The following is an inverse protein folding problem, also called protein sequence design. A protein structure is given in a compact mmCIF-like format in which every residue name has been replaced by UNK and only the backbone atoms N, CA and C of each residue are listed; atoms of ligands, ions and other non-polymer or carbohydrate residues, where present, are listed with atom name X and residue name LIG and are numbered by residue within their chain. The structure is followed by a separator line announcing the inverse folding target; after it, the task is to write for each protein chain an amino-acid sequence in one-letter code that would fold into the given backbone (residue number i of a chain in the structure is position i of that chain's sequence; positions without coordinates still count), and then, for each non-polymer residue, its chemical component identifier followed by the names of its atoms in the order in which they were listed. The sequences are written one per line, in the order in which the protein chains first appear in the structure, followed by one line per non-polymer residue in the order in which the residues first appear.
data_IF_914644333396
#
_entry.id   IF_914644333396
#
_cell.length_a   1.000
_cell.length_b   1.000
_cell.length_c   1.000
_cell.angle_alpha   90.00
_cell.angle_beta   90.00
_cell.angle_gamma   90.00
#
_symmetry.space_group_name_H-M   'P 1'
#
loop_
_entity.id
_entity.type
_entity.pdbx_description
1 polymer ?
#
# COMPACT_ATOMS: atom_id res chain seq x y z
N UNK A 1 49.34 -26.61 -48.97
CA UNK A 1 48.63 -27.68 -48.12
C UNK A 1 48.45 -27.23 -46.70
N UNK A 2 47.24 -26.37 -46.72
CA UNK A 2 47.73 -26.01 -45.30
C UNK A 2 46.31 -27.06 -44.28
N UNK A 3 47.10 -27.44 -43.17
CA UNK A 3 46.68 -28.01 -41.79
C UNK A 3 45.48 -26.89 -40.92
N UNK A 4 44.44 -26.72 -41.02
CA UNK A 4 43.66 -25.73 -40.06
C UNK A 4 43.57 -26.57 -38.82
N UNK A 5 44.05 -26.22 -37.76
CA UNK A 5 43.76 -26.92 -36.58
C UNK A 5 42.50 -26.34 -35.82
N UNK A 6 41.59 -27.35 -35.35
CA UNK A 6 40.33 -27.01 -34.68
C UNK A 6 40.98 -26.46 -33.23
N UNK A 7 40.36 -25.05 -32.64
CA UNK A 7 40.45 -24.67 -31.46
C UNK A 7 39.00 -24.47 -31.06
N UNK A 8 38.77 -25.51 -30.11
CA UNK A 8 37.82 -26.00 -29.22
C UNK A 8 37.82 -24.73 -28.02
N UNK A 9 37.07 -23.78 -28.20
CA UNK A 9 36.87 -22.46 -27.45
C UNK A 9 35.75 -22.91 -26.11
N UNK A 10 35.85 -23.19 -25.08
CA UNK A 10 35.09 -23.76 -24.12
C UNK A 10 34.66 -22.26 -23.38
N UNK A 11 33.28 -21.56 -24.11
CA UNK A 11 32.59 -20.84 -23.86
C UNK A 11 31.86 -21.55 -22.14
N UNK A 12 32.87 -20.91 -21.38
CA UNK A 12 32.55 -20.32 -19.81
C UNK A 12 31.44 -19.98 -19.67
N UNK A 13 30.12 -20.61 -19.98
CA UNK A 13 28.83 -19.51 -19.33
C UNK A 13 29.37 -19.57 -17.99
N UNK A 14 29.80 -18.01 -18.04
CA UNK A 14 29.46 -17.42 -16.63
C UNK A 14 27.96 -17.21 -16.51
N UNK A 15 27.11 -18.29 -16.32
CA UNK A 15 25.82 -18.45 -15.16
C UNK A 15 26.15 -17.02 -13.93
N UNK A 16 25.58 -16.28 -14.68
CA UNK A 16 25.20 -15.21 -13.34
C UNK A 16 23.86 -15.69 -12.48
N UNK A 17 24.39 -16.43 -11.48
CA UNK A 17 23.83 -16.92 -10.52
C UNK A 17 22.89 -15.65 -9.93
N UNK A 18 21.41 -15.67 -10.17
CA UNK A 18 20.32 -14.73 -9.92
C UNK A 18 20.25 -15.27 -8.59
N UNK A 19 21.28 -14.80 -7.51
CA UNK A 19 21.46 -14.87 -6.09
C UNK A 19 20.03 -14.54 -5.32
N UNK A 20 18.97 -14.90 -5.11
CA UNK A 20 18.33 -14.21 -4.15
C UNK A 20 18.46 -12.85 -3.35
N UNK A 21 18.77 -11.69 -3.91
CA UNK A 21 18.80 -10.50 -3.74
C UNK A 21 17.65 -10.68 -2.11
N UNK A 22 18.15 -11.32 -0.95
CA UNK A 22 17.93 -11.24 0.59
C UNK A 22 17.38 -9.40 0.00
N UNK A 23 15.69 -9.09 0.40
CA UNK A 23 15.54 -7.33 0.78
C UNK A 23 16.38 -7.13 2.31
N UNK A 24 16.59 -6.08 2.08
CA UNK A 24 17.34 -5.64 3.43
C UNK A 24 16.55 -5.32 4.91
N UNK A 25 16.65 -6.29 5.76
CA UNK A 25 16.01 -6.41 7.10
C UNK A 25 16.35 -4.96 7.79
N UNK A 26 15.12 -4.58 8.10
CA UNK A 26 14.84 -3.19 9.18
C UNK A 26 16.22 -3.46 10.44
N UNK A 27 15.69 -3.88 10.69
CA UNK A 27 16.59 -4.55 12.02
C UNK A 27 18.26 -4.58 12.23
N UNK A 28 18.82 -4.99 11.01
CA UNK A 28 20.06 -5.39 10.59
C UNK A 28 20.22 -3.18 10.25
N UNK A 29 19.30 -2.75 9.58
CA UNK A 29 19.24 -1.25 9.28
C UNK A 29 19.74 -0.29 10.46
N UNK A 30 19.33 -0.87 11.83
CA UNK A 30 19.41 0.10 12.95
C UNK A 30 17.51 0.42 13.09
N UNK A 31 17.06 0.37 12.26
CA UNK A 31 15.50 1.32 11.86
C UNK A 31 14.65 1.03 13.21
N UNK A 32 14.92 -0.49 13.84
CA UNK A 32 14.35 -0.62 15.43
C UNK A 32 15.58 0.06 16.50
N UNK A 33 15.00 0.97 17.04
CA UNK A 33 15.78 1.62 18.53
C UNK A 33 14.91 1.99 19.41
N UNK A 34 15.85 1.94 20.84
CA UNK A 34 15.05 2.45 22.20
C UNK A 34 15.30 3.97 22.44
N UNK A 35 14.03 4.68 22.65
CA UNK A 35 14.13 5.96 22.86
C UNK A 35 13.40 6.46 24.29
N UNK A 36 14.16 6.96 25.52
CA UNK A 36 12.99 6.81 27.03
C UNK A 36 12.68 5.63 27.28
N UNK A 37 12.93 4.75 26.93
CA UNK A 37 12.63 3.44 27.60
C UNK A 37 11.09 3.10 26.05
N UNK A 38 11.08 3.09 25.44
CA UNK A 38 10.22 2.82 24.74
C UNK A 38 10.79 1.99 23.22
N UNK A 39 10.46 1.08 22.74
CA UNK A 39 10.25 0.59 21.39
C UNK A 39 10.11 1.24 20.65
N UNK A 40 11.19 2.09 19.65
CA UNK A 40 10.45 2.82 18.24
C UNK A 40 10.97 2.69 17.16
N UNK A 41 10.56 2.90 16.24
CA UNK A 41 10.70 1.92 14.28
C UNK A 41 10.91 3.60 13.88
N UNK A 42 11.62 3.85 12.98
CA UNK A 42 12.53 4.97 12.30
C UNK A 42 11.67 5.34 11.51
N UNK A 43 10.81 6.56 11.46
CA UNK A 43 9.58 6.68 10.38
C UNK A 43 9.58 7.67 9.33
N UNK A 44 11.49 8.77 9.94
CA UNK A 44 11.30 9.56 9.41
C UNK A 44 13.16 10.50 9.69
N UNK A 45 13.27 11.72 9.08
CA UNK A 45 14.29 12.50 9.18
C UNK A 45 14.18 13.54 10.45
N UNK A 46 13.11 13.36 11.13
CA UNK A 46 12.49 14.23 12.13
C UNK A 46 11.79 13.24 12.92
N UNK A 47 12.30 13.67 14.69
CA UNK A 47 12.17 12.71 15.85
C UNK A 47 10.60 12.56 15.74
N UNK A 48 10.19 13.64 15.61
CA UNK A 48 8.20 13.71 15.68
C UNK A 48 7.91 12.35 14.64
N UNK A 49 8.74 12.21 13.42
CA UNK A 49 8.17 11.09 12.79
C UNK A 49 8.53 9.52 13.03
N UNK A 50 8.77 9.39 14.30
CA UNK A 50 9.30 7.82 14.82
C UNK A 50 8.05 7.28 15.08
N UNK A 51 7.69 5.93 14.92
CA UNK A 51 6.95 5.66 15.23
C UNK A 51 6.68 4.26 16.94
N UNK A 52 6.03 5.05 18.01
CA UNK A 52 5.97 3.93 19.10
C UNK A 52 5.32 2.30 18.80
N UNK A 53 6.40 1.99 18.39
CA UNK A 53 5.83 0.19 18.60
C UNK A 53 6.01 -0.86 19.89
N UNK A 54 6.16 -0.01 20.52
CA UNK A 54 6.50 -0.82 22.24
C UNK A 54 5.30 -1.57 22.33
N UNK A 55 4.21 -1.90 21.70
CA UNK A 55 3.26 -3.04 21.72
C UNK A 55 2.98 -3.47 19.97
N UNK A 56 4.13 -3.96 19.86
CA UNK A 56 4.37 -4.35 18.33
C UNK A 56 3.79 -5.99 18.61
N UNK A 57 2.94 -6.19 17.54
CA UNK A 57 2.46 -7.92 17.20
C UNK A 57 3.14 -8.48 16.62
N UNK A 58 4.14 -8.07 15.80
CA UNK A 58 5.03 -8.46 14.73
C UNK A 58 6.38 -8.92 14.84
N UNK A 59 7.02 -9.72 14.36
CA UNK A 59 8.36 -9.96 14.39
C UNK A 59 9.09 -8.96 13.85
N UNK A 60 10.33 -8.35 14.31
CA UNK A 60 10.69 -6.86 13.60
C UNK A 60 11.72 -7.53 13.18
N UNK A 61 12.54 -8.93 12.92
CA UNK A 61 13.04 -9.08 12.18
C UNK A 61 12.69 -9.47 10.82
N UNK A 62 11.43 -9.35 10.29
CA UNK A 62 10.66 -10.01 9.24
C UNK A 62 10.11 -8.33 8.61
N UNK A 63 10.70 -7.22 9.03
CA UNK A 63 10.59 -5.94 8.66
C UNK A 63 11.43 -5.96 7.34
N UNK A 64 10.88 -5.45 6.24
CA UNK A 64 12.29 -5.14 5.33
C UNK A 64 12.27 -3.72 5.15
N UNK A 65 13.35 -3.21 4.47
CA UNK A 65 13.50 -1.82 4.18
C UNK A 65 13.45 -0.65 5.36
N UNK A 66 12.65 0.61 5.34
CA UNK A 66 12.33 1.66 6.19
C UNK A 66 13.02 3.11 5.86
N UNK A 67 12.25 3.17 4.54
CA UNK A 67 12.03 4.54 3.57
C UNK A 67 11.78 5.63 4.18
N UNK A 68 11.05 5.34 5.14
CA UNK A 68 10.27 6.87 6.14
C UNK A 68 8.86 6.83 6.12
N UNK A 69 8.06 7.73 6.59
CA UNK A 69 6.68 7.68 6.09
C UNK A 69 6.85 8.16 4.77
N UNK A 70 5.78 7.94 3.95
CA UNK A 70 5.28 8.83 2.76
C UNK A 70 6.35 8.88 2.14
N UNK A 71 7.36 7.91 1.89
CA UNK A 71 8.08 7.70 0.88
C UNK A 71 7.61 7.86 -0.46
N UNK A 72 6.70 7.27 -0.70
CA UNK A 72 5.73 6.79 -1.94
C UNK A 72 4.76 8.06 -1.37
N UNK A 73 3.84 8.84 -2.00
CA UNK A 73 2.76 9.82 -1.44
C UNK A 73 1.56 8.64 -1.77
N UNK A 74 0.96 8.73 -0.61
CA UNK A 74 -0.48 8.40 -0.32
C UNK A 74 -1.67 9.36 -1.22
N UNK A 75 -2.29 9.44 -2.21
CA UNK A 75 -3.05 10.63 -2.34
C UNK A 75 -4.42 11.21 -1.52
N UNK A 76 -4.77 12.08 -1.18
CA UNK A 76 -5.78 12.38 -0.27
C UNK A 76 -7.15 13.55 -0.33
N UNK A 77 -6.82 14.30 -1.79
CA UNK A 77 -7.45 14.65 -2.69
C UNK A 77 -7.55 14.59 -4.45
N UNK A 78 -8.29 13.14 -4.40
CA UNK A 78 -8.31 12.44 -5.85
C UNK A 78 -8.66 12.92 -6.75
N UNK A 79 -8.73 13.51 -7.87
CA UNK A 79 -9.41 14.46 -8.59
C UNK A 79 -9.85 12.88 -9.82
N UNK A 80 -10.47 13.31 -10.74
CA UNK A 80 -11.35 12.50 -11.41
C UNK A 80 -12.00 12.76 -12.96
N UNK A 81 -11.44 11.94 -13.76
CA UNK A 81 -11.87 12.76 -15.52
C UNK A 81 -13.28 10.98 -15.65
N UNK A 82 -13.88 11.73 -16.81
CA UNK A 82 -15.12 10.65 -17.65
C UNK A 82 -14.08 9.62 -18.12
N UNK A 83 -14.93 8.58 -18.52
CA UNK A 83 -14.41 7.55 -19.22
C UNK A 83 -14.13 7.77 -20.76
N UNK A 84 -14.45 8.70 -21.51
CA UNK A 84 -14.47 9.51 -22.54
C UNK A 84 -13.10 10.21 -22.80
N UNK A 85 -13.12 10.96 -21.37
CA UNK A 85 -11.44 11.70 -21.45
C UNK A 85 -10.29 10.69 -21.47
N UNK A 86 -10.84 9.57 -20.50
CA UNK A 86 -9.49 8.75 -20.34
C UNK A 86 -9.66 7.40 -21.07
N UNK A 87 -10.53 7.08 -22.20
CA UNK A 87 -10.25 6.29 -23.24
C UNK A 87 -9.14 6.33 -23.77
N UNK A 88 -8.26 7.29 -24.41
CA UNK A 88 -6.99 7.28 -25.11
C UNK A 88 -5.41 6.81 -24.63
N UNK A 89 -6.14 6.53 -23.05
CA UNK A 89 -4.85 6.52 -22.16
C UNK A 89 -4.69 5.32 -21.75
N UNK A 90 -5.65 4.22 -21.87
CA UNK A 90 -5.51 2.76 -20.80
C UNK A 90 -5.65 1.74 -22.51
N UNK A 91 -5.05 0.95 -22.80
CA UNK A 91 -5.87 -0.31 -23.39
C UNK A 91 -6.49 -0.96 -22.59
N UNK A 92 -6.89 -2.31 -23.59
CA UNK A 92 -8.35 -2.51 -22.96
C UNK A 92 -7.97 -3.84 -21.59
N UNK A 93 -6.51 -4.07 -21.69
CA UNK A 93 -6.18 -5.10 -20.74
C UNK A 93 -5.56 -4.27 -19.41
N UNK A 94 -5.89 -2.97 -19.51
CA UNK A 94 -4.96 -2.48 -18.69
C UNK A 94 -5.89 -2.77 -17.14
N UNK A 95 -5.25 -2.84 -16.07
CA UNK A 95 -6.15 -3.44 -14.67
C UNK A 95 -6.68 -2.11 -14.06
N UNK A 96 -7.73 -2.53 -13.41
CA UNK A 96 -7.97 -1.00 -11.98
C UNK A 96 -8.35 -2.30 -11.35
N UNK A 97 -9.28 -1.33 -10.06
CA UNK A 97 -10.33 -1.13 -9.25
C UNK A 97 -11.02 -0.53 -9.56
N UNK A 98 -12.22 -1.15 -9.15
CA UNK A 98 -12.74 -0.32 -9.51
C UNK A 98 -14.22 0.00 -7.92
N UNK A 99 -14.99 0.69 -7.29
CA UNK A 99 -15.63 0.85 -6.22
C UNK A 99 -17.29 1.34 -7.32
N UNK A 100 -18.24 0.90 -6.64
CA UNK A 100 -19.95 1.53 -6.99
C UNK A 100 -20.67 1.70 -5.68
N UNK A 101 -20.53 2.96 -5.31
CA UNK A 101 -22.45 3.14 -4.24
C UNK A 101 -23.37 3.56 -5.31
N UNK A 102 -24.47 3.17 -5.63
CA UNK A 102 -25.81 3.80 -6.07
C UNK A 102 -24.60 4.22 -7.52
N UNK A 103 -25.21 5.20 -8.50
CA UNK A 103 -24.64 5.98 -9.29
C UNK A 103 -23.23 6.38 -9.49
N UNK A 104 -22.60 6.42 -8.12
CA UNK A 104 -21.39 6.80 -8.37
C UNK A 104 -20.47 5.62 -8.42
N UNK A 105 -19.99 6.07 -9.17
CA UNK A 105 -18.71 4.88 -9.48
C UNK A 105 -16.97 5.12 -10.02
N UNK A 106 -16.25 5.25 -9.57
CA UNK A 106 -15.03 5.27 -9.08
C UNK A 106 -14.16 4.18 -9.93
N UNK A 107 -13.22 4.68 -10.41
CA UNK A 107 -11.78 3.69 -10.73
C UNK A 107 -10.42 3.91 -10.97
N UNK A 108 -9.79 3.35 -10.24
CA UNK A 108 -8.07 3.45 -10.24
C UNK A 108 -7.50 2.18 -10.95
N UNK A 109 -7.05 2.98 -11.57
CA UNK A 109 -5.89 2.11 -12.19
C UNK A 109 -5.00 1.64 -11.44
N UNK A 110 -4.35 0.13 -12.28
CA UNK A 110 -3.29 -0.50 -10.91
C UNK A 110 -2.00 0.56 -11.29
N UNK A 111 -1.73 1.08 -12.72
CA UNK A 111 -0.53 1.65 -12.77
C UNK A 111 -0.54 3.15 -11.72
N UNK A 112 -1.30 3.69 -11.83
CA UNK A 112 -2.04 5.14 -10.64
C UNK A 112 -1.63 4.02 -9.36
N UNK A 113 -1.77 3.53 -8.47
CA UNK A 113 -2.19 2.60 -7.44
C UNK A 113 -0.59 2.10 -7.34
N UNK A 114 0.02 1.83 -8.31
CA UNK A 114 1.87 1.57 -8.42
C UNK A 114 2.35 2.57 -7.52
N UNK A 115 2.06 3.93 -7.99
CA UNK A 115 2.86 5.25 -7.51
C UNK A 115 2.68 5.56 -6.40
N UNK A 116 0.89 5.42 -5.84
CA UNK A 116 0.31 5.70 -4.59
C UNK A 116 0.35 4.78 -3.66
N UNK A 117 0.53 3.82 -4.20
CA UNK A 117 -0.24 2.56 -3.42
C UNK A 117 -1.39 2.63 -2.48
N UNK A 118 -1.93 3.74 -1.99
CA UNK A 118 -2.65 4.33 -1.53
C UNK A 118 -3.71 5.67 -1.94
N UNK A 119 -4.82 5.27 -1.89
CA UNK A 119 -5.46 7.02 -2.38
C UNK A 119 -6.69 6.97 -1.57
N UNK A 120 -6.86 8.02 -0.53
CA UNK A 120 -7.75 7.93 0.24
C UNK A 120 -8.93 8.84 -0.49
N UNK A 121 -10.27 8.64 -0.25
CA UNK A 121 -11.22 9.28 -1.20
C UNK A 121 -12.55 8.91 -0.55
N UNK A 122 -13.70 9.86 -1.05
CA UNK A 122 -14.79 9.86 -0.88
C UNK A 122 -16.19 8.80 -1.92
N UNK A 123 -16.76 7.75 -2.09
CA UNK A 123 -17.76 7.23 -2.75
C UNK A 123 -18.96 7.36 -1.99
N UNK A 124 -19.56 8.13 -2.80
CA UNK A 124 -21.18 8.87 -2.55
C UNK A 124 -20.83 8.92 -0.81
N UNK A 125 -20.29 10.43 -0.49
CA UNK A 125 -20.10 10.94 0.71
C UNK A 125 -19.42 10.16 1.59
N UNK A 126 -19.04 8.79 1.40
CA UNK A 126 -18.60 7.58 2.14
C UNK A 126 -17.07 7.57 2.26
N UNK A 127 -16.66 7.90 3.46
CA UNK A 127 -14.92 7.41 3.43
C UNK A 127 -14.63 5.71 2.69
N UNK A 128 -13.62 6.14 1.82
CA UNK A 128 -12.83 4.91 1.39
C UNK A 128 -11.57 4.98 1.29
N UNK A 129 -10.87 3.76 0.99
CA UNK A 129 -9.44 3.90 0.73
C UNK A 129 -9.31 2.57 -0.37
N UNK A 130 -8.56 3.28 -1.85
CA UNK A 130 -7.85 2.63 -2.26
C UNK A 130 -6.90 1.65 -2.00
N UNK A 131 -5.89 0.62 -2.41
CA UNK A 131 -5.38 0.38 -2.18
C UNK A 131 -4.56 -1.05 -3.05
N UNK A 132 -3.05 -0.59 -3.46
CA UNK A 132 -3.01 -1.88 -4.03
C UNK A 132 -1.64 -2.23 -3.74
N UNK A 133 -1.06 -3.43 -3.44
CA UNK A 133 0.80 -3.49 -3.22
C UNK A 133 1.07 -4.43 -4.17
N UNK A 134 1.83 -3.78 -5.04
CA UNK A 134 2.91 -4.79 -6.41
C UNK A 134 3.38 -5.85 -5.55
N UNK A 135 3.92 -5.76 -4.40
CA UNK A 135 4.69 -6.94 -4.17
C UNK A 135 3.93 -8.27 -3.49
N UNK A 136 2.35 -8.15 -3.45
CA UNK A 136 1.68 -8.77 -2.78
C UNK A 136 0.79 -9.37 -3.83
N UNK A 137 0.62 -8.48 -5.35
CA UNK A 137 -0.60 -8.22 -5.88
C UNK A 137 -1.61 -7.92 -5.37
N UNK A 138 -1.72 -7.44 -4.28
CA UNK A 138 -2.77 -7.32 -3.03
C UNK A 138 -3.51 -5.86 -3.28
N UNK A 139 -4.73 -5.99 -4.22
CA UNK A 139 -5.70 -4.78 -4.34
C UNK A 139 -6.52 -5.31 -3.60
N UNK A 140 -7.62 -3.90 -3.14
CA UNK A 140 -9.03 -3.77 -2.25
C UNK A 140 -9.11 -2.43 -1.62
N UNK A 141 -10.49 -2.36 -1.97
CA UNK A 141 -11.46 -0.76 -1.29
C UNK A 141 -11.13 -0.98 0.09
N UNK A 142 -11.27 0.00 0.89
CA UNK A 142 -11.68 -0.24 2.38
C UNK A 142 -12.31 0.73 2.93
N UNK A 143 -13.04 0.72 3.89
CA UNK A 143 -14.05 1.50 4.60
C UNK A 143 -13.14 2.26 5.20
N UNK A 144 -12.90 3.52 5.57
CA UNK A 144 -11.43 4.59 6.38
C UNK A 144 -12.80 4.74 8.24
N UNK A 145 -14.07 4.48 8.11
CA UNK A 145 -14.63 5.40 9.19
C UNK A 145 -14.89 3.74 10.25
N UNK A 146 -14.37 4.31 11.32
CA UNK A 146 -14.69 3.35 12.55
C UNK A 146 -15.45 3.87 12.99
N UNK A 147 -16.78 3.74 13.15
CA UNK A 147 -17.95 4.27 14.72
C UNK A 147 -17.95 5.92 13.75
N UNK A 148 -17.66 6.86 14.91
CA UNK A 148 -17.83 8.61 14.67
C UNK A 148 -16.57 9.19 13.73
N UNK A 149 -15.13 8.24 13.94
CA UNK A 149 -13.89 8.77 13.39
C UNK A 149 -13.61 8.10 12.12
N UNK A 150 -13.22 9.19 11.34
CA UNK A 150 -12.63 8.85 10.02
C UNK A 150 -10.89 8.93 10.35
N UNK A 151 -10.35 7.60 9.55
CA UNK A 151 -8.97 7.61 9.45
C UNK A 151 -8.08 7.68 7.92
N UNK A 152 -7.11 8.92 7.88
CA UNK A 152 -6.53 8.94 7.22
C UNK A 152 -5.30 7.79 6.75
N UNK A 153 -5.24 7.11 5.74
CA UNK A 153 -3.80 6.19 5.92
C UNK A 153 -2.77 6.63 4.50
N UNK A 154 -1.86 6.16 5.32
CA UNK A 154 -0.10 6.30 4.09
C UNK A 154 0.72 5.24 4.34
N UNK A 155 1.53 5.25 3.92
CA UNK A 155 2.64 4.10 3.85
C UNK A 155 3.76 4.55 5.12
N UNK A 156 4.12 3.56 5.79
CA UNK A 156 4.78 3.68 6.74
C UNK A 156 6.67 3.36 6.15
N UNK A 157 6.81 3.46 4.90
CA UNK A 157 7.85 3.32 4.29
C UNK A 157 8.50 1.74 4.88
N UNK A 158 8.10 1.10 5.20
CA UNK A 158 7.98 -0.45 5.09
C UNK A 158 7.55 -1.44 4.96
N UNK A 159 8.01 -3.16 4.62
CA UNK A 159 7.13 -4.00 3.79
C UNK A 159 7.46 -5.35 5.24
N UNK A 160 6.63 -5.80 5.15
CA UNK A 160 6.54 -6.88 6.02
C UNK A 160 6.62 -8.24 5.23
N UNK A 161 7.59 -9.36 5.67
CA UNK A 161 7.04 -10.88 5.57
C UNK A 161 7.02 -11.69 6.39
N UNK A 162 6.30 -12.51 6.46
CA UNK A 162 5.80 -14.07 6.95
C UNK A 162 5.78 -15.05 5.96
N UNK A 163 6.43 -16.02 5.83
CA UNK A 163 6.68 -17.47 5.39
C UNK A 163 5.09 -18.02 5.75
N UNK A 164 4.48 -17.97 6.60
CA UNK A 164 3.16 -18.42 6.70
C UNK A 164 1.91 -17.86 6.53
N UNK A 165 2.10 -16.48 5.88
CA UNK A 165 0.97 -15.77 5.29
C UNK A 165 1.18 -15.52 3.70
N UNK A 166 -0.19 -15.05 3.06
CA UNK A 166 0.03 -14.75 1.77
C UNK A 166 1.13 -15.17 0.68
N UNK A 167 1.13 -16.72 1.04
CA UNK A 167 2.37 -17.48 0.34
C UNK A 167 3.47 -17.08 0.12
N UNK A 168 4.22 -16.52 2.08
CA UNK A 168 5.40 -15.83 1.86
C UNK A 168 5.77 -14.47 0.89
N UNK A 169 5.01 -13.48 0.62
CA UNK A 169 5.46 -12.02 -0.17
C UNK A 169 5.17 -11.42 0.85
N UNK A 170 5.90 -10.47 0.61
CA UNK A 170 5.90 -9.07 1.18
C UNK A 170 5.00 -8.06 0.78
N UNK A 171 4.20 -8.08 2.01
CA UNK A 171 2.99 -6.32 1.94
C UNK A 171 3.94 -5.31 2.39
N UNK A 172 3.20 -4.47 2.12
CA UNK A 172 3.63 -3.21 2.76
C UNK A 172 2.74 -3.56 4.12
N UNK A 173 3.40 -2.39 4.85
CA UNK A 173 2.68 -1.86 5.96
C UNK A 173 2.51 -0.42 6.26
N UNK A 174 1.08 -0.02 6.16
CA UNK A 174 0.76 1.60 6.17
C UNK A 174 0.62 2.09 7.77
N UNK A 175 0.03 3.25 8.16
CA UNK A 175 -0.37 4.06 9.25
C UNK A 175 -0.96 4.72 9.16
N UNK A 176 -2.40 4.68 9.79
CA UNK A 176 -3.14 5.86 10.13
C UNK A 176 -2.32 6.90 11.08
N UNK A 177 -2.96 8.14 10.41
CA UNK A 177 -2.39 9.71 10.67
C UNK A 177 -2.95 10.02 12.01
N UNK A 178 -4.12 9.68 12.45
CA UNK A 178 -4.81 10.47 13.40
C UNK A 178 -4.33 9.31 14.73
N UNK A 179 -3.67 8.27 15.05
CA UNK A 179 -3.72 7.29 15.76
C UNK A 179 -2.12 7.05 15.83
N UNK A 180 -0.96 6.80 14.62
CA UNK A 180 0.31 6.67 14.29
C UNK A 180 0.27 5.07 14.55
N UNK A 181 -1.08 4.53 14.50
CA UNK A 181 -1.20 3.06 14.48
C UNK A 181 -0.03 2.35 12.94
N UNK A 182 0.49 1.14 12.99
CA UNK A 182 0.68 0.26 11.84
C UNK A 182 -0.53 -0.53 11.79
N UNK A 183 -0.34 -0.81 10.32
CA UNK A 183 -1.16 -1.84 9.89
C UNK A 183 -0.71 -2.93 9.14
N UNK A 184 -1.11 -4.24 9.07
CA UNK A 184 -0.42 -4.99 7.95
C UNK A 184 -1.53 -5.54 7.07
N UNK A 185 -2.02 -5.70 5.96
CA UNK A 185 -3.41 -5.48 5.06
C UNK A 185 -3.57 -7.24 5.14
N UNK A 186 -1.86 -7.74 4.87
CA UNK A 186 -2.21 -9.64 4.49
C UNK A 186 -3.17 -10.23 6.02
N UNK A 187 -2.96 -10.05 7.12
CA UNK A 187 -4.01 -9.94 8.47
C UNK A 187 -5.06 -9.39 8.20
N UNK A 188 -5.28 -8.34 7.71
CA UNK A 188 -6.40 -7.83 7.82
C UNK A 188 -6.53 -6.62 9.25
N UNK A 189 -5.30 -6.17 9.82
CA UNK A 189 -5.60 -5.42 10.96
C UNK A 189 -4.63 -4.24 11.42
N UNK A 190 -4.70 -3.64 12.24
CA UNK A 190 -3.53 -3.08 12.97
C UNK A 190 -2.68 -4.06 13.84
N UNK A 191 -1.15 -3.48 13.75
CA UNK A 191 -0.37 -4.40 14.80
C UNK A 191 0.69 -3.35 15.77
N UNK A 192 0.33 -2.49 15.75
CA UNK A 192 1.24 -1.29 16.86
C UNK A 192 -0.09 -0.23 16.94
N UNK A 193 0.44 0.69 18.12
CA UNK A 193 -0.41 1.85 18.07
C UNK A 193 -1.36 1.76 19.06
N UNK A 194 -2.39 2.63 18.83
CA UNK A 194 -3.30 2.49 20.06
C UNK A 194 -4.36 2.35 19.20
N UNK A 195 -4.41 1.48 17.83
CA UNK A 195 -5.11 0.51 16.86
C UNK A 195 -5.27 -0.70 17.24
N UNK A 196 -4.16 -0.65 17.67
CA UNK A 196 -3.60 -2.38 17.52
C UNK A 196 -4.44 -3.28 17.96
N UNK A 197 -4.78 -4.48 17.12
CA UNK A 197 -5.75 -5.65 17.00
C UNK A 197 -7.03 -5.18 16.18
N UNK A 198 -7.42 -3.57 16.30
CA UNK A 198 -8.79 -3.35 14.97
C UNK A 198 -8.42 -3.80 13.56
N UNK A 199 -9.83 -4.42 13.08
CA UNK A 199 -9.79 -5.14 11.70
C UNK A 199 -9.69 -4.06 10.68
N UNK A 200 -9.03 -4.30 9.56
CA UNK A 200 -9.33 -3.56 8.74
C UNK A 200 -10.83 -3.72 7.96
N UNK A 201 -11.52 -2.93 7.41
CA UNK A 201 -12.82 -3.14 6.95
C UNK A 201 -13.08 -2.90 5.86
N UNK A 202 -12.86 -4.04 4.62
CA UNK A 202 -12.79 -4.43 3.28
C UNK A 202 -14.24 -3.39 2.75
N UNK A 203 -14.52 -2.52 1.92
CA UNK A 203 -15.68 -2.16 1.60
C UNK A 203 -16.66 -3.57 0.92
N UNK A 204 -17.88 -3.29 1.03
CA UNK A 204 -18.95 -4.46 0.48
C UNK A 204 -18.51 -4.92 -0.86
N UNK A 205 -17.41 -6.13 -0.39
CA UNK A 205 -17.11 -7.35 -1.86
C UNK A 205 -18.59 -7.51 -3.07
N UNK A 206 -19.62 -7.40 -2.90
CA UNK A 206 -20.62 -7.01 -3.81
C UNK A 206 -20.21 -6.12 -5.00
N UNK A 207 -19.45 -4.46 -4.66
CA UNK A 207 -19.52 -3.52 -4.76
C UNK A 207 -18.23 -2.58 -5.03
N UNK A 208 -17.11 -3.67 -4.71
CA UNK A 208 -15.73 -3.56 -5.56
C UNK A 208 -15.51 -4.60 -6.93
N UNK A 209 -14.37 -4.34 -7.71
CA UNK A 209 -14.08 -5.56 -8.31
C UNK A 209 -12.40 -5.60 -8.66
N UNK A 210 -11.64 -6.04 -9.25
CA UNK A 210 -10.03 -5.88 -9.58
C UNK A 210 -10.51 -6.27 -11.04
N UNK A 211 -10.69 -5.87 -12.19
CA UNK A 211 -11.07 -5.30 -13.83
C UNK A 211 -9.99 -5.20 -14.62
N UNK A 212 -10.92 -5.00 -15.65
CA UNK A 212 -9.55 -4.35 -16.75
C UNK A 212 -10.61 -3.44 -17.40
N UNK A 213 -9.75 -1.86 -18.55
CA UNK A 213 -10.09 -1.23 -18.58
C UNK A 213 -11.64 -1.51 -20.20
N UNK A 214 -11.17 -2.63 -20.43
CA UNK A 214 -12.99 -2.94 -21.54
C UNK A 214 -14.03 -3.24 -20.76
N UNK A 215 -13.95 -3.84 -19.56
CA UNK A 215 -14.78 -4.15 -18.91
C UNK A 215 -15.27 -3.08 -17.95
N UNK A 216 -14.90 -2.28 -18.03
CA UNK A 216 -15.08 -0.63 -17.18
C UNK A 216 -15.93 0.01 -18.57
N UNK A 217 -14.97 0.40 -19.93
CA UNK A 217 -15.99 0.67 -20.39
C UNK A 217 -17.79 -0.36 -20.86
N UNK A 218 -17.91 -1.33 -20.72
CA UNK A 218 -19.00 -2.15 -21.26
C UNK A 218 -19.89 -2.02 -20.01
N UNK A 219 -19.37 -1.92 -18.42
CA UNK A 219 -19.72 -2.20 -17.30
C UNK A 219 -20.54 -1.47 -16.75
N UNK A 220 -19.91 0.09 -16.77
CA UNK A 220 -19.98 1.01 -16.02
C UNK A 220 -19.92 2.69 -16.87
N UNK A 221 -20.51 2.73 -17.89
CA UNK A 221 -20.59 3.92 -18.81
C UNK A 221 -20.35 5.52 -18.11
N UNK A 222 -20.69 5.42 -16.95
CA UNK A 222 -20.93 6.43 -16.17
C UNK A 222 -19.83 6.47 -14.85
N UNK A 223 -18.63 5.75 -15.30
CA UNK A 223 -17.09 5.21 -14.18
C UNK A 223 -16.47 6.44 -13.96
N UNK A 224 -16.12 7.49 -13.38
CA UNK A 224 -14.93 8.26 -13.01
C UNK A 224 -13.93 7.40 -12.84
N UNK A 225 -13.11 8.07 -13.52
CA UNK A 225 -11.37 7.15 -13.60
C UNK A 225 -10.42 8.13 -13.21
N UNK A 226 -9.74 7.69 -12.16
CA UNK A 226 -8.82 8.91 -11.25
C UNK A 226 -7.57 8.88 -12.76
N UNK A 227 -7.36 10.63 -12.24
CA UNK A 227 -6.74 10.87 -13.19
C UNK A 227 -4.60 10.45 -12.73
N UNK A 228 -4.37 10.68 -13.84
CA UNK A 228 -2.70 10.16 -13.48
C UNK A 228 -2.09 10.55 -13.62
N UNK A 229 -0.92 10.79 -12.74
CA UNK A 229 0.16 11.79 -12.38
C UNK A 229 -0.32 12.85 -11.26
N UNK A 230 -1.26 12.66 -10.27
CA UNK A 230 -1.75 14.02 -9.53
C UNK A 230 -0.77 13.50 -8.55
N UNK A 231 -0.15 14.66 -8.02
CA UNK A 231 0.44 14.84 -6.58
C UNK A 231 0.25 16.05 -5.77
N UNK A 232 -0.24 15.39 -4.44
CA UNK A 232 -0.95 16.63 -3.17
C UNK A 232 -0.13 16.85 -2.04
N UNK A 233 0.16 18.05 -2.26
CA UNK A 233 0.56 19.13 -1.04
C UNK A 233 0.18 18.08 0.45
N UNK A 234 1.08 17.50 1.43
CA UNK A 234 0.74 16.88 2.38
C UNK A 234 0.58 17.92 3.51
N UNK A 235 -0.68 17.85 4.14
CA UNK A 235 -0.81 18.32 5.76
C UNK A 235 0.26 18.03 6.33
N UNK A 236 0.63 19.07 7.12
CA UNK A 236 1.71 19.21 7.52
C UNK A 236 1.49 18.92 9.22
N UNK A 237 0.23 18.57 10.06
CA UNK A 237 -0.60 18.82 10.95
C UNK A 237 -2.22 18.10 10.23
N UNK A 238 -2.42 16.98 11.70
CA UNK A 238 -3.60 16.18 11.65
C UNK A 238 -4.44 15.75 13.07
N UNK A 239 -5.34 15.63 12.93
CA UNK A 239 -6.55 15.71 14.22
C UNK A 239 -5.68 14.31 15.17
N UNK A 240 -5.72 14.59 15.91
CA UNK A 240 -4.74 13.32 16.80
C UNK A 240 -6.35 12.65 17.83
N UNK A 241 -5.97 10.79 17.59
CA UNK A 241 -7.46 10.58 18.54
C UNK A 241 -6.79 10.07 19.60
N UNK A 242 -6.87 10.68 20.74
CA UNK A 242 -5.90 10.32 22.21
C UNK A 242 -6.73 8.60 22.27
N UNK A 243 -8.19 9.04 22.16
CA UNK A 243 -9.11 7.80 23.28
C UNK A 243 -9.70 6.87 21.68
N UNK A 244 -9.38 5.72 21.32
CA UNK A 244 -10.20 5.03 20.52
C UNK A 244 -10.64 3.84 20.94
N UNK A 245 -11.13 3.88 22.61
CA UNK A 245 -11.31 2.43 23.01
C UNK A 245 -12.94 2.12 22.07
N UNK A 246 -13.87 3.63 22.49
CA UNK A 246 -14.84 3.06 21.29
C UNK A 246 -14.92 2.17 20.18
N UNK A 247 -13.98 2.56 19.11
CA UNK A 247 -13.90 2.42 18.06
C UNK A 247 -13.46 1.30 17.49
N UNK A 248 -12.07 0.83 18.08
CA UNK A 248 -10.99 -0.15 18.29
C UNK A 248 -11.29 -1.79 17.86
N UNK A 249 -12.85 -2.48 18.64
CA UNK A 249 -13.31 -3.27 18.54
C UNK A 249 -14.81 -3.28 17.75
N UNK A 250 -14.80 -2.26 16.53
CA UNK A 250 -15.15 -2.65 15.60
C UNK A 250 -15.45 -3.23 13.97
#
# INVERSE_FOLDING_TARGET
MKIFSFILIILFGTSLNAQNRQRPVSVELGKFFTEDGKRMLYGGKKESQHFDVSNLSLEEDQFHYGLGREAFPALLEPEFTSIQKADKQWDDDDRFLVAKSGNDVKAYSIKDLTRHEIVNDELNGKPIMAAYCILADLGAIYTRTYGDKVFTFGLSGYTYYDPEVWDGKDGFVFWDRETESLWWPLIGKAVSGKMKGAKLHIYDETKWEDTTWDKIKSKYPNAQILISGQDFERPTSWPQYEDVSDVKNL
#
